data_IF_192627446424
#
_entry.id   IF_192627446424
#
_cell.length_a   1.000
_cell.length_b   1.000
_cell.length_c   1.000
_cell.angle_alpha   90.00
_cell.angle_beta   90.00
_cell.angle_gamma   90.00
#
_symmetry.space_group_name_H-M   'P 1'
#
loop_
_entity.id
_entity.type
_entity.pdbx_description
1 polymer ?
#
# COMPACT_ATOMS: atom_id res chain seq x y z
N UNK A 1 -1.15 -23.63 30.25
CA UNK A 1 -0.33 -22.67 30.64
C UNK A 1 -1.28 -21.16 30.41
N UNK A 2 -1.98 -20.39 31.88
CA UNK A 2 -2.76 -19.49 31.62
C UNK A 2 -2.82 -18.60 30.72
N UNK A 3 -3.89 -17.94 29.87
CA UNK A 3 -3.90 -16.91 29.70
C UNK A 3 -3.33 -15.65 30.32
N UNK A 4 -2.27 -14.37 30.61
CA UNK A 4 -2.48 -13.71 31.61
C UNK A 4 -3.39 -12.51 31.46
N UNK A 5 -4.34 -12.53 32.76
CA UNK A 5 -5.32 -11.63 32.56
C UNK A 5 -4.95 -10.31 33.09
N UNK A 6 -5.20 -9.14 31.93
CA UNK A 6 -5.11 -7.78 32.74
C UNK A 6 -5.71 -7.69 31.17
N UNK A 7 -6.90 -6.81 31.13
CA UNK A 7 -7.72 -5.83 30.73
C UNK A 7 -8.95 -5.86 31.80
N UNK A 8 -8.67 -5.68 33.07
CA UNK A 8 -10.13 -4.97 33.55
C UNK A 8 -9.83 -3.36 33.75
N UNK A 9 -10.00 -2.57 32.98
CA UNK A 9 -10.92 -1.42 33.49
C UNK A 9 -11.87 -1.43 33.40
N UNK A 10 -12.93 -1.42 34.33
CA UNK A 10 -14.32 -1.34 34.33
C UNK A 10 -15.34 -0.89 33.27
N UNK A 11 -15.34 -2.30 32.68
CA UNK A 11 -17.00 -2.07 32.05
C UNK A 11 -17.76 -2.82 32.60
N UNK A 12 -19.31 -2.18 33.03
CA UNK A 12 -20.01 -2.97 33.67
C UNK A 12 -20.10 -4.31 33.40
N UNK A 13 -20.89 -5.38 34.19
CA UNK A 13 -21.18 -6.76 34.05
C UNK A 13 -21.52 -7.06 32.92
N UNK A 14 -22.01 -8.20 32.74
CA UNK A 14 -22.56 -8.55 31.06
C UNK A 14 -23.93 -8.47 31.13
N UNK A 15 -24.74 -8.27 32.40
CA UNK A 15 -26.38 -7.73 32.36
C UNK A 15 -26.48 -6.77 31.77
N UNK A 16 -25.72 -5.34 31.49
CA UNK A 16 -25.79 -4.45 30.64
C UNK A 16 -25.57 -4.25 29.09
N UNK A 17 -25.27 -5.39 28.45
CA UNK A 17 -24.96 -5.67 27.29
C UNK A 17 -25.43 -6.67 26.62
N UNK A 18 -26.61 -7.32 26.57
CA UNK A 18 -27.15 -8.38 26.48
C UNK A 18 -26.50 -8.71 24.80
N UNK A 19 -26.29 -8.10 23.95
CA UNK A 19 -25.53 -8.24 22.58
C UNK A 19 -24.21 -8.60 23.10
N UNK A 20 -23.45 -8.18 24.26
CA UNK A 20 -22.41 -9.51 24.14
C UNK A 20 -22.11 -10.60 24.92
N UNK A 21 -23.45 -10.99 26.01
CA UNK A 21 -23.41 -12.52 25.65
C UNK A 21 -24.05 -13.22 25.08
N UNK A 22 -24.71 -13.05 23.80
CA UNK A 22 -25.18 -13.50 22.68
C UNK A 22 -23.71 -13.43 21.74
N UNK A 23 -22.60 -12.66 21.84
CA UNK A 23 -21.91 -12.79 20.67
C UNK A 23 -20.83 -13.80 21.54
N UNK A 24 -20.82 -14.10 22.63
CA UNK A 24 -19.48 -14.88 23.61
C UNK A 24 -20.45 -16.25 23.13
N UNK A 25 -21.55 -16.18 23.31
CA UNK A 25 -22.22 -17.56 23.29
C UNK A 25 -21.78 -17.97 21.30
N UNK A 26 -22.22 -17.13 20.60
CA UNK A 26 -21.91 -17.95 19.34
C UNK A 26 -20.45 -17.88 19.27
N UNK A 27 -19.62 -17.28 19.70
CA UNK A 27 -18.17 -17.71 19.69
C UNK A 27 -17.65 -19.00 20.29
N UNK A 28 -18.61 -19.15 20.90
CA UNK A 28 -18.22 -20.55 21.96
C UNK A 28 -18.66 -21.64 20.80
N UNK A 29 -19.52 -21.31 20.55
CA UNK A 29 -19.98 -22.17 19.22
C UNK A 29 -19.38 -22.53 18.51
N UNK A 30 -19.20 -21.35 17.56
CA UNK A 30 -18.14 -21.55 16.38
C UNK A 30 -16.77 -22.34 17.12
N UNK A 31 -15.96 -21.89 18.05
CA UNK A 31 -14.83 -22.82 18.30
C UNK A 31 -15.39 -23.92 18.57
N UNK A 32 -16.49 -24.60 18.95
CA UNK A 32 -16.61 -26.10 19.29
C UNK A 32 -17.06 -26.67 17.94
N UNK A 33 -17.36 -26.05 16.97
CA UNK A 33 -17.85 -26.54 15.31
C UNK A 33 -16.37 -26.88 14.78
N UNK A 34 -15.55 -26.00 15.30
CA UNK A 34 -13.81 -25.78 14.46
C UNK A 34 -13.21 -26.11 15.47
N UNK A 35 -13.19 -27.36 16.70
CA UNK A 35 -12.69 -27.97 17.31
C UNK A 35 -11.43 -28.86 16.53
N UNK A 36 -10.26 -28.86 16.75
CA UNK A 36 -9.11 -29.24 16.07
C UNK A 36 -8.58 -28.90 14.55
N UNK A 37 -9.48 -27.64 14.19
CA UNK A 37 -9.62 -27.35 12.96
C UNK A 37 -9.01 -25.81 13.21
N UNK A 38 -8.94 -25.34 14.24
CA UNK A 38 -8.24 -23.65 14.30
C UNK A 38 -7.26 -23.79 15.22
N UNK A 39 -5.91 -23.44 14.65
CA UNK A 39 -4.77 -23.32 15.22
C UNK A 39 -4.02 -22.14 15.70
N UNK A 40 -4.55 -21.41 17.26
CA UNK A 40 -3.75 -20.55 17.61
C UNK A 40 -2.76 -20.48 17.28
N UNK A 41 -1.64 -19.47 16.48
CA UNK A 41 -0.72 -18.78 16.55
C UNK A 41 -0.42 -17.66 17.35
N UNK A 42 0.34 -17.94 18.12
CA UNK A 42 0.77 -17.12 19.13
C UNK A 42 1.86 -15.79 18.24
N UNK A 43 2.78 -16.14 17.29
CA UNK A 43 3.30 -15.83 16.47
C UNK A 43 2.74 -14.99 15.44
N UNK A 44 1.78 -14.64 15.26
CA UNK A 44 0.91 -14.11 14.22
C UNK A 44 0.30 -12.95 14.94
N UNK A 45 1.36 -12.21 15.50
CA UNK A 45 0.43 -10.61 16.15
C UNK A 45 -0.14 -9.70 14.89
N UNK A 46 -1.17 -8.88 15.30
CA UNK A 46 -1.20 -7.99 14.51
C UNK A 46 -0.48 -7.11 13.81
N UNK A 47 0.51 -6.54 14.53
CA UNK A 47 1.07 -6.20 13.60
C UNK A 47 2.04 -6.53 12.27
N UNK A 48 2.19 -8.16 12.60
CA UNK A 48 2.42 -9.19 11.07
C UNK A 48 1.83 -9.16 10.37
N UNK A 49 0.47 -9.44 10.67
CA UNK A 49 -0.44 -8.94 9.45
C UNK A 49 -1.40 -8.49 8.97
N UNK A 50 -0.80 -7.38 9.74
CA UNK A 50 -1.67 -6.21 8.89
C UNK A 50 -0.35 -5.34 8.25
N UNK A 51 -0.21 -4.50 7.85
CA UNK A 51 0.19 -3.02 7.02
C UNK A 51 1.12 -2.06 7.85
N UNK A 52 0.90 -2.72 9.22
CA UNK A 52 1.65 -1.54 10.12
C UNK A 52 3.30 -2.15 10.55
N UNK A 53 3.58 -3.64 9.67
CA UNK A 53 5.15 -4.01 9.55
C UNK A 53 5.84 -3.23 8.23
N UNK A 54 4.92 -3.14 7.69
CA UNK A 54 5.51 -2.52 6.27
C UNK A 54 6.03 -1.07 5.99
N UNK A 55 5.28 -0.29 7.26
CA UNK A 55 5.65 1.28 7.62
C UNK A 55 6.98 1.83 7.46
N UNK A 56 8.10 0.57 8.41
CA UNK A 56 9.41 0.64 8.50
C UNK A 56 10.10 0.26 7.61
N UNK A 57 9.65 -0.70 6.63
CA UNK A 57 10.58 -1.68 5.40
C UNK A 57 10.76 -0.89 4.26
N UNK A 58 11.41 -0.54 3.85
CA UNK A 58 11.79 0.54 2.50
C UNK A 58 10.95 -0.56 1.09
N UNK A 59 10.32 -0.05 0.71
CA UNK A 59 9.68 -0.44 -0.88
C UNK A 59 8.22 -0.61 -0.23
N UNK A 60 7.87 -1.13 0.46
CA UNK A 60 6.72 -1.27 0.63
C UNK A 60 5.94 -0.33 2.13
N UNK A 61 6.91 0.57 2.68
CA UNK A 61 6.34 2.22 3.26
C UNK A 61 6.25 3.11 1.96
N UNK A 62 6.45 2.90 1.00
CA UNK A 62 6.37 4.15 0.33
C UNK A 62 4.80 4.77 0.10
N UNK A 63 4.49 3.52 -0.12
CA UNK A 63 2.41 3.73 -0.42
C UNK A 63 1.99 3.00 0.73
N UNK A 64 1.38 3.81 1.67
CA UNK A 64 0.13 3.64 2.47
C UNK A 64 -0.96 3.07 2.13
N UNK A 65 -0.63 1.69 1.97
CA UNK A 65 -2.45 0.46 1.16
C UNK A 65 -2.74 -0.46 2.29
N UNK A 66 -3.78 0.44 3.15
CA UNK A 66 -4.16 -0.45 4.52
C UNK A 66 -4.62 -1.72 4.36
N UNK A 67 -5.05 -1.88 3.24
CA UNK A 67 -6.36 -3.40 2.97
C UNK A 67 -4.83 -3.97 3.18
N UNK A 68 -3.80 -3.52 2.72
CA UNK A 68 -2.50 -5.22 2.66
C UNK A 68 -1.99 -5.61 4.01
N UNK A 69 -2.20 -6.81 4.19
CA UNK A 69 -0.90 -7.95 4.84
C UNK A 69 0.48 -6.92 4.66
N UNK A 70 1.61 -7.69 5.55
CA UNK A 70 2.83 -7.23 5.70
C UNK A 70 3.53 -8.13 4.72
N UNK A 71 4.52 -7.87 4.27
CA UNK A 71 5.80 -8.79 3.59
C UNK A 71 6.10 -9.61 4.61
N UNK A 72 6.49 -9.65 6.06
CA UNK A 72 6.99 -10.47 6.85
C UNK A 72 6.15 -11.42 6.87
N UNK A 73 4.74 -11.09 6.93
CA UNK A 73 3.68 -12.53 6.74
C UNK A 73 4.25 -13.17 5.97
N UNK A 74 4.12 -12.87 4.74
CA UNK A 74 4.60 -13.76 3.40
C UNK A 74 5.52 -14.78 3.50
N UNK A 75 6.81 -14.19 4.21
CA UNK A 75 7.79 -14.37 3.97
C UNK A 75 7.69 -15.59 5.35
N UNK A 76 6.76 -15.07 6.32
CA UNK A 76 6.88 -16.31 7.44
C UNK A 76 6.23 -17.62 6.82
N UNK A 77 5.09 -17.05 6.19
CA UNK A 77 4.34 -18.12 4.92
C UNK A 77 4.68 -19.46 4.57
N UNK A 78 6.14 -18.66 3.64
CA UNK A 78 7.28 -19.58 2.74
C UNK A 78 7.97 -20.45 3.43
N UNK A 79 8.26 -20.00 5.18
CA UNK A 79 9.01 -20.66 5.71
C UNK A 79 8.18 -21.90 6.39
N UNK A 80 7.02 -21.61 6.47
CA UNK A 80 5.72 -22.70 7.42
C UNK A 80 6.03 -23.61 6.14
N UNK A 81 5.36 -22.89 5.00
CA UNK A 81 4.88 -24.10 4.20
C UNK A 81 6.09 -24.84 3.30
N UNK A 82 7.47 -23.90 3.94
CA UNK A 82 8.29 -24.43 2.60
C UNK A 82 8.61 -24.02 1.39
N UNK A 83 7.88 -23.18 0.96
CA UNK A 83 7.80 -22.70 -0.48
C UNK A 83 8.92 -21.50 -0.54
N UNK A 84 10.36 -22.58 -1.03
CA UNK A 84 11.31 -22.47 -1.36
C UNK A 84 11.92 -21.69 -2.80
N UNK A 85 11.22 -22.04 -4.08
CA UNK A 85 11.18 -21.93 -5.54
C UNK A 85 9.63 -22.16 -5.97
N UNK A 86 9.72 -22.41 -6.97
CA UNK A 86 8.89 -22.23 -8.08
C UNK A 86 7.96 -20.71 -8.75
N UNK A 87 6.74 -20.67 -8.83
CA UNK A 87 5.82 -19.60 -8.90
C UNK A 87 4.39 -19.59 -8.23
N UNK A 88 4.40 -18.00 -7.39
CA UNK A 88 3.47 -17.90 -6.74
C UNK A 88 2.25 -17.01 -7.45
N UNK A 89 1.37 -16.78 -7.09
CA UNK A 89 -0.14 -16.10 -8.01
C UNK A 89 -0.86 -15.25 -6.41
N UNK A 90 -0.80 -14.32 -6.93
CA UNK A 90 -1.25 -13.18 -6.30
C UNK A 90 -3.14 -12.80 -6.74
N UNK A 91 -3.60 -13.17 -6.48
CA UNK A 91 -4.86 -13.07 -7.89
C UNK A 91 -5.81 -11.22 -7.32
N UNK A 92 -5.19 -11.22 -6.55
CA UNK A 92 -5.62 -9.72 -6.00
C UNK A 92 -4.70 -9.07 -5.20
N UNK A 93 -3.62 -8.47 -6.36
CA UNK A 93 -2.28 -7.87 -6.09
C UNK A 93 -2.23 -6.72 -5.03
N UNK A 94 -3.35 -5.84 -5.14
CA UNK A 94 -3.38 -4.43 -4.94
C UNK A 94 -2.37 -3.85 -4.58
N UNK A 95 -0.88 -3.54 -3.96
CA UNK A 95 -0.08 -2.98 -3.54
C UNK A 95 1.51 -3.97 -3.85
N UNK A 96 1.06 -5.23 -4.38
CA UNK A 96 2.31 -5.82 -5.03
C UNK A 96 3.09 -6.73 -3.74
N UNK A 97 2.58 -6.40 -2.43
CA UNK A 97 3.28 -6.80 -1.00
C UNK A 97 3.66 -8.67 -1.28
N UNK A 98 2.66 -9.20 -1.87
CA UNK A 98 2.86 -10.91 -1.86
C UNK A 98 4.18 -10.84 -3.08
N UNK A 99 4.04 -10.51 -4.09
CA UNK A 99 5.07 -10.35 -5.63
C UNK A 99 6.23 -10.00 -5.21
N UNK A 100 6.53 -9.08 -4.22
CA UNK A 100 8.21 -7.94 -3.67
C UNK A 100 8.45 -9.27 -2.76
N UNK A 101 7.23 -9.46 -1.83
CA UNK A 101 8.31 -10.74 -1.16
C UNK A 101 8.75 -11.67 -1.80
N UNK A 102 7.70 -12.26 -2.61
CA UNK A 102 8.39 -13.93 -3.22
C UNK A 102 9.67 -13.21 -3.77
N UNK A 103 9.73 -12.65 -5.11
CA UNK A 103 10.94 -12.12 -5.44
C UNK A 103 12.11 -11.87 -5.17
N UNK A 104 11.82 -10.93 -3.98
CA UNK A 104 13.24 -10.52 -2.83
C UNK A 104 13.87 -12.08 -2.36
N UNK A 105 13.20 -13.14 -2.59
CA UNK A 105 13.49 -15.14 -1.98
C UNK A 105 13.84 -15.59 -3.32
N UNK A 106 13.65 -14.95 -4.07
CA UNK A 106 13.69 -16.01 -5.33
C UNK A 106 12.80 -17.08 -6.23
N UNK A 107 11.44 -16.76 -5.62
CA UNK A 107 10.32 -17.22 -6.08
C UNK A 107 10.05 -15.92 -7.27
N UNK A 108 9.48 -16.50 -8.20
CA UNK A 108 8.34 -16.15 -9.29
C UNK A 108 7.09 -15.65 -8.57
N UNK A 109 6.32 -14.47 -9.18
CA UNK A 109 5.30 -14.35 -8.74
C UNK A 109 4.57 -13.33 -9.76
N UNK A 110 3.10 -14.13 -10.48
CA UNK A 110 1.98 -13.59 -10.74
C UNK A 110 1.08 -12.96 -9.57
N UNK A 111 0.71 -11.33 -10.56
CA UNK A 111 -0.38 -11.06 -9.96
C UNK A 111 -1.29 -10.27 -11.12
N UNK A 112 -2.65 -10.59 -10.39
CA UNK A 112 -3.34 -10.16 -11.02
C UNK A 112 -4.20 -8.67 -10.46
N UNK A 113 -4.11 -6.92 -11.08
CA UNK A 113 -5.03 -5.96 -10.53
C UNK A 113 -5.50 -5.52 -11.04
N UNK A 114 -6.84 -5.18 -11.10
CA UNK A 114 -7.75 -4.70 -11.51
C UNK A 114 -7.39 -3.13 -11.56
N UNK A 115 -6.84 -2.21 -10.53
CA UNK A 115 -6.87 -1.04 -10.25
C UNK A 115 -5.98 -0.13 -10.81
N UNK A 116 -6.03 0.71 -11.97
CA UNK A 116 -5.21 1.58 -11.76
C UNK A 116 -3.93 1.97 -10.90
N UNK A 117 -4.15 2.40 -9.72
CA UNK A 117 -3.94 2.66 -9.04
C UNK A 117 -2.58 1.71 -8.16
N UNK A 118 -3.47 0.51 -8.13
CA UNK A 118 -2.17 -0.82 -8.08
C UNK A 118 -1.53 -0.89 -8.81
N UNK A 119 -1.80 -0.93 -10.21
CA UNK A 119 -1.26 -1.88 -11.48
C UNK A 119 0.03 -0.51 -11.08
N UNK A 120 -0.23 1.02 -11.47
CA UNK A 120 0.73 1.92 -11.13
C UNK A 120 1.90 1.53 -9.98
N UNK A 121 1.51 1.59 -9.14
CA UNK A 121 1.99 1.32 -7.57
C UNK A 121 3.34 0.34 -7.76
N UNK A 122 3.33 -1.05 -8.29
CA UNK A 122 3.73 -2.29 -8.75
C UNK A 122 4.48 -1.93 -10.01
N UNK A 123 4.08 -1.93 -10.84
CA UNK A 123 4.41 -0.61 -12.10
C UNK A 123 6.05 -0.34 -11.60
N UNK A 124 5.74 0.86 -10.82
CA UNK A 124 6.42 1.93 -10.40
C UNK A 124 7.70 1.22 -9.69
N UNK A 125 7.25 0.57 -8.76
CA UNK A 125 8.53 -0.51 -7.79
C UNK A 125 9.15 -1.58 -8.87
N UNK A 126 8.55 -2.01 -9.24
CA UNK A 126 9.72 -2.97 -10.35
C UNK A 126 10.85 -1.97 -11.28
N UNK A 127 10.15 -0.86 -12.05
CA UNK A 127 11.09 -0.18 -12.55
C UNK A 127 12.17 0.51 -11.51
N UNK A 128 11.95 1.08 -9.81
CA UNK A 128 13.06 1.27 -9.34
C UNK A 128 14.04 0.04 -8.78
N UNK A 129 13.56 -0.98 -8.70
CA UNK A 129 14.36 -2.11 -8.56
C UNK A 129 15.31 -2.45 -9.14
N UNK A 130 15.07 -2.74 -10.78
CA UNK A 130 15.91 -2.99 -12.24
C UNK A 130 15.98 -2.44 -13.55
N UNK A 131 15.14 -1.09 -13.29
CA UNK A 131 15.24 -0.46 -14.58
C UNK A 131 15.69 1.16 -14.61
N UNK A 132 15.91 1.60 -12.98
CA UNK A 132 15.89 2.77 -12.66
C UNK A 132 17.64 3.04 -12.58
N UNK A 133 17.98 3.80 -13.26
CA UNK A 133 19.84 4.56 -13.98
C UNK A 133 20.12 5.62 -12.75
N UNK A 134 21.28 5.35 -12.51
CA UNK A 134 21.96 6.39 -11.69
C UNK A 134 21.81 7.99 -12.00
N UNK A 135 21.39 7.84 -13.15
CA UNK A 135 21.17 9.34 -13.73
C UNK A 135 19.73 9.67 -13.41
N UNK A 136 18.57 8.96 -13.48
CA UNK A 136 17.68 8.75 -12.85
C UNK A 136 17.40 9.39 -11.05
N UNK A 137 17.82 8.58 -10.47
CA UNK A 137 18.26 8.51 -9.39
C UNK A 137 18.64 10.16 -8.93
N UNK A 138 19.92 10.66 -9.80
CA UNK A 138 20.16 11.99 -10.02
C UNK A 138 19.53 13.03 -9.81
N UNK A 139 18.58 12.98 -10.88
CA UNK A 139 17.58 13.54 -11.32
C UNK A 139 16.25 13.71 -10.29
N UNK A 140 15.72 12.59 -9.90
CA UNK A 140 15.00 12.54 -8.11
C UNK A 140 15.79 13.52 -7.05
N UNK A 141 16.93 13.75 -7.25
CA UNK A 141 17.58 14.31 -6.43
C UNK A 141 17.54 15.66 -6.32
N UNK A 142 17.86 16.56 -7.80
CA UNK A 142 17.92 17.92 -8.19
C UNK A 142 16.38 18.03 -8.15
N UNK A 143 14.94 17.13 -8.21
CA UNK A 143 13.75 17.55 -8.01
C UNK A 143 13.53 17.76 -6.64
N UNK A 144 14.14 17.47 -5.62
CA UNK A 144 14.29 17.65 -4.44
C UNK A 144 14.61 18.21 -3.35
N UNK A 145 15.39 18.88 -4.05
CA UNK A 145 16.73 19.84 -4.12
C UNK A 145 15.72 21.61 -4.84
N UNK A 146 16.09 21.21 -5.55
CA UNK A 146 15.80 22.60 -7.02
C UNK A 146 14.38 22.60 -6.79
N UNK A 147 12.99 21.86 -6.70
CA UNK A 147 11.46 22.43 -6.54
C UNK A 147 11.19 22.93 -8.22
N UNK A 148 12.16 22.22 -9.13
CA UNK A 148 11.78 22.95 -10.35
C UNK A 148 10.04 23.32 -10.61
N UNK A 149 9.28 22.72 -10.07
CA UNK A 149 7.75 22.84 -10.49
C UNK A 149 7.35 24.57 -9.33
N UNK A 150 8.18 25.11 -8.39
CA UNK A 150 7.60 26.39 -7.97
C UNK A 150 8.02 27.34 -9.52
N UNK A 151 9.07 27.27 -10.00
CA UNK A 151 9.27 28.21 -11.07
C UNK A 151 8.45 28.08 -12.40
N UNK A 152 7.72 26.70 -12.58
CA UNK A 152 6.40 26.70 -13.59
C UNK A 152 5.55 27.52 -13.78
N UNK A 153 5.25 28.21 -14.84
CA UNK A 153 4.60 28.88 -15.30
C UNK A 153 2.96 28.11 -15.84
N UNK A 154 3.56 27.21 -16.42
CA UNK A 154 2.46 25.93 -17.01
C UNK A 154 1.94 25.02 -15.55
N UNK A 155 0.93 24.80 -15.98
CA UNK A 155 -0.38 24.37 -15.26
C UNK A 155 -0.53 22.90 -15.74
N UNK A 156 -0.80 21.72 -15.36
CA UNK A 156 -2.24 20.56 -15.55
C UNK A 156 -3.57 20.77 -15.04
N UNK A 157 -4.22 20.96 -15.25
CA UNK A 157 -5.32 21.19 -14.63
C UNK A 157 -5.83 19.77 -14.19
N UNK A 158 -6.17 19.96 -12.72
CA UNK A 158 -7.01 18.90 -11.77
C UNK A 158 -8.20 18.62 -12.09
N UNK A 159 -8.86 17.34 -12.88
CA UNK A 159 -10.72 17.03 -13.06
C UNK A 159 -10.90 16.94 -11.52
N UNK A 160 -11.99 17.85 -11.41
CA UNK A 160 -12.61 18.28 -10.06
C UNK A 160 -14.36 17.28 -10.47
N UNK A 161 -14.05 15.89 -9.64
CA UNK A 161 -14.77 15.05 -9.52
C UNK A 161 -15.60 16.20 -8.55
N UNK A 162 -17.36 16.07 -8.45
CA UNK A 162 -18.18 15.87 -7.20
C UNK A 162 -17.54 15.84 -5.59
N UNK A 163 -17.44 14.59 -6.21
CA UNK A 163 -16.75 13.86 -4.88
C UNK A 163 -15.86 14.32 -4.34
N UNK A 164 -14.76 15.35 -5.03
CA UNK A 164 -13.22 15.21 -4.72
C UNK A 164 -12.81 17.16 -4.99
N UNK A 165 -14.26 18.00 -5.50
CA UNK A 165 -13.91 19.32 -5.44
C UNK A 165 -13.67 19.41 -4.17
N UNK A 166 -12.62 20.50 -3.90
CA UNK A 166 -11.88 21.11 -3.04
C UNK A 166 -11.62 20.26 -1.51
N UNK A 167 -11.16 19.49 -2.27
CA UNK A 167 -10.14 18.05 -1.15
C UNK A 167 -8.84 18.70 -0.96
N UNK A 168 -8.39 19.58 -1.67
CA UNK A 168 -7.04 20.61 -1.40
C UNK A 168 -7.83 22.09 -1.28
N UNK A 169 -6.54 22.44 -0.03
CA UNK A 169 -6.30 23.83 -0.19
C UNK A 169 -6.20 24.43 -1.61
N UNK A 170 -6.68 25.61 -1.65
CA UNK A 170 -5.91 26.31 -3.33
C UNK A 170 -4.88 26.46 -3.55
N UNK A 171 -3.87 26.74 -3.00
CA UNK A 171 -2.33 26.59 -2.70
C UNK A 171 -1.96 25.03 -2.90
N UNK A 172 -1.93 24.12 -2.68
CA UNK A 172 -1.73 22.87 -2.39
C UNK A 172 -2.33 22.50 -4.34
N UNK A 173 -3.50 22.63 -4.09
CA UNK A 173 -4.08 22.41 -5.49
C UNK A 173 -2.96 22.96 -6.82
N UNK A 174 -2.77 24.25 -6.58
CA UNK A 174 -1.92 25.11 -7.18
C UNK A 174 -0.14 24.46 -7.60
N UNK A 175 0.05 23.87 -6.64
CA UNK A 175 1.25 23.39 -6.85
C UNK A 175 1.18 22.15 -7.29
N UNK A 176 -0.11 21.46 -6.96
CA UNK A 176 -0.17 20.05 -7.73
C UNK A 176 0.18 19.96 -8.76
N UNK A 177 -1.18 20.93 -9.97
CA UNK A 177 -1.02 21.42 -10.96
C UNK A 177 0.26 22.09 -11.83
N UNK A 178 1.37 22.90 -11.08
CA UNK A 178 2.52 22.94 -11.46
C UNK A 178 3.47 21.82 -11.59
N UNK A 179 3.62 20.94 -10.42
CA UNK A 179 4.24 19.73 -9.84
C UNK A 179 3.97 18.80 -11.63
N UNK A 180 2.78 18.96 -11.87
CA UNK A 180 2.36 17.58 -12.71
C UNK A 180 2.63 18.13 -14.08
N UNK A 181 2.98 19.63 -14.66
CA UNK A 181 3.18 20.50 -15.82
C UNK A 181 4.52 20.23 -15.77
N UNK A 182 5.73 20.48 -14.92
CA UNK A 182 6.62 20.46 -14.97
C UNK A 182 7.26 18.95 -14.82
N UNK A 183 6.55 17.63 -14.25
CA UNK A 183 7.19 16.47 -14.33
C UNK A 183 6.90 16.15 -15.99
N UNK A 184 5.96 16.64 -17.06
CA UNK A 184 6.32 16.54 -18.48
C UNK A 184 7.64 16.70 -19.15
N UNK A 185 8.63 17.04 -18.61
CA UNK A 185 9.68 17.91 -18.94
C UNK A 185 10.83 16.49 -18.90
N UNK A 186 10.26 15.62 -18.15
CA UNK A 186 11.68 14.48 -17.33
C UNK A 186 11.36 13.07 -18.67
N UNK A 187 12.36 12.06 -18.49
CA UNK A 187 12.34 11.31 -18.93
C UNK A 187 10.91 9.95 -18.23
N UNK A 188 10.65 9.02 -19.18
CA UNK A 188 9.70 8.44 -18.70
C UNK A 188 9.29 7.75 -17.31
N UNK A 189 10.74 7.49 -16.64
CA UNK A 189 11.51 6.72 -15.61
C UNK A 189 11.22 7.50 -14.82
N UNK A 190 11.94 8.65 -14.67
CA UNK A 190 11.69 9.87 -13.87
C UNK A 190 10.13 10.25 -13.53
N UNK A 191 9.30 10.36 -14.78
CA UNK A 191 7.94 10.81 -14.59
C UNK A 191 6.87 9.62 -13.86
N UNK A 192 7.59 8.71 -14.11
CA UNK A 192 6.88 7.65 -13.28
C UNK A 192 6.65 7.46 -12.34
N UNK A 193 8.18 7.91 -11.02
CA UNK A 193 8.42 7.76 -9.81
C UNK A 193 7.91 8.98 -9.08
N UNK A 194 8.15 10.70 -9.81
CA UNK A 194 7.73 11.34 -9.53
C UNK A 194 6.02 11.40 -9.40
N UNK A 195 5.18 11.20 -10.27
CA UNK A 195 3.86 10.58 -10.39
C UNK A 195 3.33 10.04 -9.10
N UNK A 196 4.02 8.76 -8.75
CA UNK A 196 4.14 8.08 -7.80
C UNK A 196 4.67 8.40 -6.56
N UNK A 197 5.31 9.39 -6.12
CA UNK A 197 5.85 10.42 -5.25
C UNK A 197 4.38 11.17 -5.00
N UNK A 198 3.85 11.74 -5.93
CA UNK A 198 2.44 12.39 -5.45
C UNK A 198 1.58 11.58 -5.03
N UNK A 199 1.46 10.45 -5.50
CA UNK A 199 0.23 9.44 -4.78
C UNK A 199 0.19 8.98 -3.60
N UNK A 200 1.64 8.98 -3.63
CA UNK A 200 1.95 8.68 -1.95
C UNK A 200 1.57 9.84 -1.06
N UNK A 201 1.65 10.96 -1.39
CA UNK A 201 1.17 12.23 -0.60
C UNK A 201 -0.44 12.82 -0.10
N UNK A 202 -0.83 12.51 -1.28
CA UNK A 202 -2.16 12.79 -1.49
C UNK A 202 -2.97 12.87 -0.22
N UNK A 203 -3.10 11.88 0.46
CA UNK A 203 -4.40 12.08 1.54
C UNK A 203 -3.36 12.91 2.50
N UNK A 204 -2.13 13.23 2.48
CA UNK A 204 -1.51 13.98 3.82
C UNK A 204 -1.33 15.50 3.54
N UNK A 205 -1.88 15.84 2.14
CA UNK A 205 -2.02 17.02 1.60
C UNK A 205 -3.48 18.01 1.72
N UNK A 206 -4.30 16.40 1.80
CA UNK A 206 -5.69 17.09 1.33
C UNK A 206 -6.83 17.58 2.99
N UNK A 207 -7.99 18.00 2.40
CA UNK A 207 -8.77 17.46 3.88
C UNK A 207 -9.32 16.73 4.07
N UNK A 208 -9.12 15.50 3.37
CA UNK A 208 -9.58 14.64 3.23
C UNK A 208 -9.03 13.18 3.92
N UNK A 209 -9.30 12.26 4.28
CA UNK A 209 -8.85 10.83 4.91
C UNK A 209 -9.84 10.01 4.83
N UNK A 210 -9.62 8.75 3.79
CA UNK A 210 -10.51 7.44 3.58
C UNK A 210 -10.62 6.86 5.05
N UNK A 211 -11.95 6.51 5.46
CA UNK A 211 -12.35 5.65 6.43
C UNK A 211 -13.15 4.76 5.82
N UNK A 212 -13.14 3.80 5.35
CA UNK A 212 -13.34 2.30 4.86
C UNK A 212 -14.34 3.21 3.30
N UNK A 213 -15.32 2.95 2.99
CA UNK A 213 -16.13 3.57 1.59
C UNK A 213 -16.24 4.81 1.83
N UNK A 214 -15.92 5.82 3.04
CA UNK A 214 -16.00 7.41 2.81
C UNK A 214 -14.90 8.23 2.86
N UNK A 215 -15.11 9.02 2.49
CA UNK A 215 -13.90 10.18 2.41
C UNK A 215 -14.54 11.25 3.60
N UNK A 216 -13.81 10.84 4.38
CA UNK A 216 -14.37 12.26 5.68
C UNK A 216 -13.56 13.58 5.50
N UNK A 217 -14.16 14.27 5.86
CA UNK A 217 -14.13 15.66 5.37
C UNK A 217 -13.58 16.53 6.54
N UNK A 218 -12.20 16.89 5.92
CA UNK A 218 -11.62 17.83 7.73
C UNK A 218 -12.75 18.95 7.82
N UNK A 219 -13.01 19.56 8.71
CA UNK A 219 -13.83 21.08 9.01
C UNK A 219 -13.55 21.88 8.01
N UNK A 220 -11.79 22.23 7.96
CA UNK A 220 -11.35 23.46 7.57
C UNK A 220 -11.75 23.22 5.77
N UNK A 221 -12.33 22.30 5.24
CA UNK A 221 -12.94 22.31 3.57
C UNK A 221 -13.83 22.99 3.38
N UNK A 222 -14.84 23.40 4.69
CA UNK A 222 -16.33 23.84 4.45
C UNK A 222 -17.61 23.00 4.21
N UNK A 223 -16.69 21.84 3.63
CA UNK A 223 -17.93 20.98 3.87
C UNK A 223 -18.64 20.53 4.86
N UNK A 224 -19.58 20.19 5.09
CA UNK A 224 -20.05 19.47 6.53
C UNK A 224 -20.83 17.90 6.25
N UNK A 225 -20.31 16.83 6.65
CA UNK A 225 -20.61 15.49 6.44
C UNK A 225 -20.97 15.23 8.27
N UNK A 226 -22.22 14.63 8.16
CA UNK A 226 -23.07 14.85 9.37
C UNK A 226 -23.02 15.62 10.81
N UNK A 227 -23.47 14.84 11.96
CA UNK A 227 -23.66 15.83 13.31
C UNK A 227 -22.41 16.24 13.89
N UNK A 228 -20.85 15.20 13.72
CA UNK A 228 -20.00 15.65 14.26
C UNK A 228 -18.84 16.03 12.94
N UNK A 229 -17.92 17.19 13.81
CA UNK A 229 -17.02 18.08 13.16
C UNK A 229 -15.99 16.94 12.98
N UNK A 230 -15.35 16.91 12.18
CA UNK A 230 -14.13 16.12 11.63
C UNK A 230 -12.79 16.91 12.05
N UNK A 231 -11.98 16.40 12.60
CA UNK A 231 -10.27 16.84 12.80
C UNK A 231 -9.57 16.15 12.14
N UNK A 232 -8.76 16.31 10.92
CA UNK A 232 -7.84 15.70 10.70
C UNK A 232 -6.15 15.07 11.38
N UNK A 233 -6.40 16.21 11.93
CA UNK A 233 -5.34 17.09 12.67
C UNK A 233 -4.25 18.21 11.64
N UNK A 234 -2.94 17.64 11.31
CA UNK A 234 -2.06 18.31 10.88
C UNK A 234 -2.50 18.02 8.83
N UNK A 235 -2.48 18.61 8.07
CA UNK A 235 -2.49 18.99 6.52
C UNK A 235 -0.76 19.48 6.13
N UNK A 236 -0.44 17.93 5.88
CA UNK A 236 1.14 18.80 5.53
C UNK A 236 0.82 20.04 4.34
N UNK A 237 1.92 20.78 4.43
CA UNK A 237 2.51 21.69 3.39
C UNK A 237 2.75 20.70 1.87
N UNK A 238 2.53 20.69 0.87
CA UNK A 238 2.89 20.56 -0.22
C UNK A 238 4.48 20.13 -0.40
N UNK A 239 5.34 20.95 -0.65
CA UNK A 239 6.64 20.85 -1.03
C UNK A 239 7.46 19.88 0.12
N UNK A 240 6.60 20.68 1.40
CA UNK A 240 7.59 19.40 3.23
C UNK A 240 6.91 17.70 2.35
N UNK A 241 5.41 17.85 2.08
CA UNK A 241 5.02 16.25 1.79
C UNK A 241 5.79 15.59 0.34
N UNK A 242 6.05 16.15 -0.37
CA UNK A 242 7.03 15.77 -2.13
C UNK A 242 8.23 15.56 -1.94
N UNK A 243 8.94 16.64 -1.12
CA UNK A 243 10.02 16.69 -1.14
C UNK A 243 10.44 15.44 -0.07
N UNK A 244 9.53 15.22 0.93
CA UNK A 244 10.03 14.04 2.52
C UNK A 244 10.35 12.66 1.68
N UNK A 245 8.85 12.72 0.47
CA UNK A 245 8.84 11.15 -0.05
C UNK A 245 9.74 11.17 -1.13
N UNK A 246 10.04 11.90 -1.70
CA UNK A 246 11.16 11.82 -3.02
C UNK A 246 12.40 11.34 -2.24
N UNK A 247 12.91 12.07 -0.85
CA UNK A 247 14.06 11.74 -0.03
C UNK A 247 13.75 10.06 0.71
N UNK A 248 12.72 9.73 1.32
CA UNK A 248 12.54 8.69 1.40
C UNK A 248 12.61 7.64 0.11
N UNK A 249 12.35 7.61 -0.70
CA UNK A 249 12.24 6.71 -1.74
C UNK A 249 13.78 6.64 -2.50
N UNK A 250 14.69 7.76 -2.63
CA UNK A 250 16.05 7.86 -2.89
C UNK A 250 16.82 7.24 -1.78
N UNK A 251 16.56 7.32 -0.64
CA UNK A 251 17.49 6.70 0.56
C UNK A 251 16.97 5.62 0.56
N UNK A 252 16.14 4.63 0.42
CA UNK A 252 15.59 3.09 0.15
C UNK A 252 16.29 2.58 -0.54
N UNK A 253 16.29 3.33 -1.94
CA UNK A 253 17.00 2.65 -3.26
C UNK A 253 18.51 2.26 -2.94
N UNK A 254 19.07 2.81 -1.78
CA UNK A 254 20.48 2.88 -1.74
C UNK A 254 21.92 3.70 -2.60
N UNK A 255 22.64 3.43 -2.11
CA UNK A 255 23.94 3.60 -3.34
C UNK A 255 23.73 2.94 -4.21
N UNK A 256 23.52 3.34 -5.68
CA UNK A 256 23.56 2.57 -6.57
C UNK A 256 24.98 1.18 -6.31
N UNK A 257 24.44 -0.04 -7.09
CA UNK A 257 25.09 -0.41 -7.12
C UNK A 257 26.68 -0.37 -7.70
N UNK A 258 27.26 -0.31 -6.91
CA UNK A 258 29.14 -0.70 -7.14
C UNK A 258 29.08 -1.73 -8.03
N UNK A 259 29.35 -1.24 -9.26
CA UNK A 259 30.00 -2.93 -10.32
C UNK A 259 30.88 -3.93 -8.95
N UNK A 260 30.14 -4.30 -8.49
CA UNK A 260 30.86 -5.62 -8.23
C UNK A 260 31.56 -6.09 -9.05
N UNK A 261 33.06 -6.10 -8.71
CA UNK A 261 33.62 -7.46 -9.95
C UNK A 261 33.19 -8.99 -9.57
N UNK A 262 32.44 -9.21 -9.13
CA UNK A 262 32.16 -10.23 -8.75
C UNK A 262 30.13 -10.27 -9.23
N UNK A 263 29.89 -10.77 -10.10
CA UNK A 263 27.84 -10.44 -9.88
C UNK A 263 27.83 -11.48 -8.60
N UNK A 264 27.45 -10.62 -7.65
CA UNK A 264 26.39 -11.23 -6.45
C UNK A 264 25.37 -11.72 -7.41
N UNK A 265 25.35 -13.10 -7.53
CA UNK A 265 23.57 -13.66 -8.35
C UNK A 265 22.94 -13.70 -6.94
N UNK A 266 22.24 -12.59 -6.94
CA UNK A 266 20.59 -12.31 -6.13
C UNK A 266 19.68 -12.91 -6.83
N UNK A 267 19.48 -14.28 -6.86
CA UNK A 267 18.34 -14.71 -7.54
C UNK A 267 16.91 -13.95 -7.41
N UNK A 268 16.91 -12.74 -7.77
CA UNK A 268 15.23 -11.80 -7.93
C UNK A 268 14.03 -12.75 -8.28
N UNK A 269 13.29 -13.40 -8.04
CA UNK A 269 12.45 -14.03 -8.61
C UNK A 269 11.73 -12.91 -9.63
N UNK A 270 10.95 -13.31 -11.06
CA UNK A 270 10.43 -12.04 -11.94
C UNK A 270 8.87 -12.12 -11.41
N UNK A 271 8.56 -11.01 -11.39
CA UNK A 271 7.33 -10.55 -11.08
C UNK A 271 5.94 -9.85 -12.74
N UNK A 272 5.59 -10.58 -12.42
CA UNK A 272 4.47 -10.63 -13.72
C UNK A 272 3.32 -9.83 -13.25
N UNK A 273 2.90 -9.17 -13.95
CA UNK A 273 1.49 -8.14 -13.84
C UNK A 273 0.60 -8.47 -14.98
N UNK A 274 -0.66 -8.99 -14.56
CA UNK A 274 -1.73 -8.83 -15.45
C UNK A 274 -2.52 -7.68 -15.20
N UNK A 275 -3.04 -6.81 -15.88
CA UNK A 275 -3.85 -6.01 -15.82
C UNK A 275 -5.47 -6.39 -15.92
N UNK A 276 -6.29 -6.18 -14.66
CA UNK A 276 -7.52 -6.70 -15.31
C UNK A 276 -8.25 -6.87 -14.06
N UNK A 277 -9.49 -7.91 -14.50
CA UNK A 277 -10.00 -8.88 -13.56
C UNK A 277 -9.71 -10.06 -13.38
N UNK A 278 -9.30 -10.40 -12.01
CA UNK A 278 -9.11 -11.62 -11.75
C UNK A 278 -9.90 -12.90 -12.44
N UNK A 279 -11.60 -12.39 -12.57
CA UNK A 279 -12.25 -13.16 -13.08
C UNK A 279 -12.28 -13.72 -14.63
N UNK A 280 -11.73 -12.26 -15.38
CA UNK A 280 -11.14 -12.50 -16.74
C UNK A 280 -9.87 -12.90 -17.07
N UNK A 281 -9.05 -12.73 -15.71
CA UNK A 281 -7.52 -13.17 -16.40
C UNK A 281 -7.06 -14.80 -15.87
N UNK A 282 -7.95 -15.53 -14.70
CA UNK A 282 -7.35 -16.82 -14.49
C UNK A 282 -7.65 -17.83 -15.45
N UNK A 283 -9.30 -17.55 -16.28
CA UNK A 283 -9.30 -18.80 -17.58
C UNK A 283 -8.23 -18.78 -18.54
N UNK A 284 -7.25 -17.45 -18.45
CA UNK A 284 -6.81 -17.62 -19.49
C UNK A 284 -5.18 -17.77 -19.15
N UNK A 285 -4.72 -18.15 -17.90
CA UNK A 285 -3.27 -18.72 -17.43
C UNK A 285 -3.97 -20.55 -17.75
N UNK A 286 -2.46 -20.88 -17.86
CA UNK A 286 -2.09 -22.30 -17.76
C UNK A 286 -3.06 -23.17 -15.99
N UNK A 287 -3.22 -24.24 -16.53
CA UNK A 287 -3.61 -25.05 -15.46
C UNK A 287 -2.05 -25.57 -14.73
N UNK A 288 -2.10 -25.69 -13.31
CA UNK A 288 -0.62 -25.80 -12.59
C UNK A 288 0.43 -25.66 -12.74
N UNK A 289 0.51 -24.39 -13.40
CA UNK A 289 1.54 -23.45 -13.00
C UNK A 289 2.17 -22.97 -11.53
N UNK A 290 1.21 -22.66 -10.67
CA UNK A 290 1.81 -22.13 -9.95
C UNK A 290 1.77 -23.30 -8.57
N UNK A 291 2.80 -23.33 -7.74
CA UNK A 291 2.82 -23.98 -6.43
C UNK A 291 2.47 -23.48 -5.07
N UNK A 292 2.13 -22.18 -5.28
CA UNK A 292 0.95 -21.87 -4.31
C UNK A 292 -0.05 -20.74 -4.91
N UNK A 293 -0.75 -20.20 -4.45
CA UNK A 293 -1.69 -19.37 -4.06
C UNK A 293 -1.50 -18.13 -2.65
N UNK A 294 -1.31 -17.07 -2.73
CA UNK A 294 -1.23 -16.25 -1.74
C UNK A 294 -2.06 -14.89 -1.92
N UNK A 295 -2.47 -14.28 -1.00
CA UNK A 295 -3.85 -13.56 -1.38
C UNK A 295 -4.31 -12.87 -0.25
N UNK A 296 -5.05 -11.80 -0.28
CA UNK A 296 -5.99 -11.10 0.84
C UNK A 296 -7.10 -10.93 -0.20
N UNK A 297 -8.03 -11.73 0.06
CA UNK A 297 -9.40 -11.54 -1.03
C UNK A 297 -9.94 -10.25 -1.03
N UNK A 298 -11.22 -9.38 -1.44
CA UNK A 298 -11.71 -8.37 -1.57
C UNK A 298 -12.91 -8.93 -0.29
N UNK A 299 -12.63 -7.74 0.69
CA UNK A 299 -14.21 -7.56 1.93
C UNK A 299 -14.88 -6.91 1.26
N UNK A 300 -16.33 -8.63 1.33
CA UNK A 300 -17.59 -8.11 0.98
C UNK A 300 -18.32 -6.62 1.65
N UNK A 301 -17.62 -6.75 2.61
CA UNK A 301 -18.61 -5.80 3.22
C UNK A 301 -18.25 -4.57 3.89
N UNK A 302 -17.09 -3.93 3.21
CA UNK A 302 -16.51 -2.63 3.78
C UNK A 302 -16.02 -2.01 2.35
N UNK A 303 -15.18 -2.02 1.12
CA UNK A 303 -14.56 -1.66 0.66
C UNK A 303 -15.21 -1.63 -0.76
N UNK A 304 -15.31 -0.73 -1.37
CA UNK A 304 -15.84 -0.57 -2.88
C UNK A 304 -14.14 -0.67 -3.63
N UNK A 305 -14.03 -1.64 -4.48
CA UNK A 305 -13.15 -2.09 -5.06
C UNK A 305 -13.31 -1.73 -6.47
N UNK A 306 -13.92 -0.83 -6.98
CA UNK A 306 -14.49 -0.58 -8.66
C UNK A 306 -14.52 0.69 -8.83
#
# INVERSE_FOLDING_TARGET
MTVPDRIHGAIGGPEQYPGLTEIERLDKRLLQQFDGKVVVQPSLTRPLVSFQANKTRPVYRWYKYKEAFSASLIEHLFDEYKIACGTILDPFAGSGTALFAAAAVGIDADGIELLPIGQQIIATKKLLESGFTTEDANELQHWSASRPWEQSEARVHLPELRITKGAYPDETREAIEKYLAACHSENIRVQSVLRFALLCVLESISYTRKDGQYLRWDYRSGRRQGKKVFDKGTIAGFEQAICGKLNQIIADLGPAPQASLFPVENPQGEIRLHDGSCLNVLPQLSDGIYDAIITSPPYCNRFDYT
#
